data_IF_736190585139
#
_entry.id   IF_736190585139
#
_cell.length_a   1.000
_cell.length_b   1.000
_cell.length_c   1.000
_cell.angle_alpha   90.00
_cell.angle_beta   90.00
_cell.angle_gamma   90.00
#
_symmetry.space_group_name_H-M   'P 1'
#
loop_
_entity.id
_entity.type
_entity.pdbx_description
1 polymer ?
#
# COMPACT_ATOMS: atom_id res chain seq x y z
N UNK A 1 -32.59 -25.57 39.71
CA UNK A 1 -32.56 -26.67 39.18
C UNK A 1 -30.85 -27.52 38.54
N UNK A 2 -30.36 -27.75 39.18
CA UNK A 2 -29.49 -28.49 38.55
C UNK A 2 -30.48 -29.77 37.50
N UNK A 3 -29.30 -29.78 36.25
CA UNK A 3 -27.90 -30.78 35.82
C UNK A 3 -28.25 -30.57 34.23
N UNK A 4 -27.19 -30.25 33.87
CA UNK A 4 -25.72 -31.18 33.34
C UNK A 4 -26.11 -31.89 32.19
N UNK A 5 -25.10 -31.77 31.22
CA UNK A 5 -25.12 -32.60 29.90
C UNK A 5 -25.32 -32.49 28.78
N UNK A 6 -24.91 -32.23 28.00
CA UNK A 6 -23.82 -32.96 27.05
C UNK A 6 -23.20 -32.26 25.92
N UNK A 7 -21.34 -32.48 26.36
CA UNK A 7 -20.92 -32.75 25.11
C UNK A 7 -20.35 -31.67 23.98
N UNK A 8 -18.87 -30.92 24.21
CA UNK A 8 -18.12 -30.60 23.70
C UNK A 8 -18.09 -32.33 22.75
N UNK A 9 -18.08 -31.57 21.15
CA UNK A 9 -17.20 -32.43 20.46
C UNK A 9 -17.00 -32.17 18.77
N UNK A 10 -15.76 -31.90 18.54
CA UNK A 10 -15.94 -31.27 16.92
C UNK A 10 -15.40 -29.78 16.69
N UNK A 11 -14.73 -29.53 16.90
CA UNK A 11 -13.19 -29.44 16.27
C UNK A 11 -13.73 -29.10 14.56
N UNK A 12 -13.74 -27.96 14.33
CA UNK A 12 -14.33 -27.99 12.93
C UNK A 12 -15.03 -26.36 12.35
N UNK A 13 -14.61 -25.12 12.82
CA UNK A 13 -15.04 -23.72 12.16
C UNK A 13 -13.94 -22.97 12.25
N UNK A 14 -13.12 -23.70 10.75
CA UNK A 14 -12.58 -22.55 10.43
C UNK A 14 -11.96 -21.24 11.17
N UNK A 15 -10.82 -21.40 11.33
CA UNK A 15 -9.61 -20.01 11.23
C UNK A 15 -10.12 -18.94 10.16
N UNK A 16 -10.29 -17.99 10.83
CA UNK A 16 -10.85 -16.64 10.50
C UNK A 16 -9.61 -16.24 11.02
N UNK A 17 -8.64 -16.43 10.84
CA UNK A 17 -7.16 -15.63 10.45
C UNK A 17 -7.92 -14.52 9.00
N UNK A 18 -8.92 -13.88 9.80
CA UNK A 18 -9.09 -12.44 8.83
C UNK A 18 -7.42 -11.74 8.63
N UNK A 19 -6.76 -12.55 7.49
CA UNK A 19 -5.36 -11.63 6.52
C UNK A 19 -6.78 -11.09 5.97
N UNK A 20 -7.35 -9.72 6.49
CA UNK A 20 -7.56 -8.88 5.53
C UNK A 20 -6.11 -8.26 4.93
N UNK A 21 -6.22 -9.37 3.67
CA UNK A 21 -5.06 -8.97 2.93
C UNK A 21 -5.37 -7.22 3.02
N UNK A 22 -4.52 -6.79 2.37
CA UNK A 22 -4.09 -4.62 2.58
C UNK A 22 -4.26 -3.89 1.10
N UNK A 23 -5.38 -5.08 0.75
CA UNK A 23 -6.23 -4.82 -0.55
C UNK A 23 -7.06 -3.09 -1.02
N UNK A 24 -6.62 -3.04 0.32
CA UNK A 24 -7.81 -1.53 0.16
C UNK A 24 -6.66 -0.78 0.48
N UNK A 25 -5.10 -0.85 0.38
CA UNK A 25 -4.37 -0.15 0.44
C UNK A 25 -2.97 0.05 -1.10
N UNK A 26 -3.88 -1.42 -1.44
CA UNK A 26 -3.35 -1.54 -2.88
C UNK A 26 -4.09 -0.72 -4.00
N UNK A 27 -3.01 -0.36 -4.96
CA UNK A 27 -3.44 0.06 -6.36
C UNK A 27 -4.23 -0.72 -7.37
N UNK A 28 -3.76 -2.03 -6.90
CA UNK A 28 -3.96 -3.44 -8.08
C UNK A 28 -3.05 -3.17 -9.23
N UNK A 29 -1.84 -2.79 -9.41
CA UNK A 29 -0.96 -2.59 -10.22
C UNK A 29 0.66 -2.53 -10.12
N UNK A 30 1.36 -3.92 -10.09
CA UNK A 30 2.46 -4.08 -9.40
C UNK A 30 3.31 -3.00 -8.83
N UNK A 31 3.22 -2.92 -10.48
CA UNK A 31 4.50 -1.12 -10.16
C UNK A 31 4.79 -0.53 -9.45
N UNK A 32 3.25 0.13 -9.69
CA UNK A 32 2.67 1.42 -8.99
C UNK A 32 2.43 1.06 -7.45
N UNK A 33 2.36 -0.40 -6.94
CA UNK A 33 2.40 -0.75 -5.55
C UNK A 33 3.86 -0.64 -5.01
N UNK A 34 4.71 -1.38 -5.55
CA UNK A 34 6.03 -1.55 -5.50
C UNK A 34 6.68 -0.22 -5.21
N UNK A 35 6.33 1.15 -5.96
CA UNK A 35 6.97 2.56 -6.09
C UNK A 35 6.36 3.05 -4.97
N UNK A 36 4.95 2.72 -4.77
CA UNK A 36 4.23 3.26 -3.12
C UNK A 36 5.46 2.85 -2.34
N UNK A 37 5.56 1.18 -1.89
CA UNK A 37 5.80 0.53 -0.83
C UNK A 37 7.55 1.09 -0.68
N UNK A 38 8.12 1.20 -1.84
CA UNK A 38 9.45 1.95 -2.38
C UNK A 38 9.79 3.28 -1.35
N UNK A 39 9.04 4.22 -1.49
CA UNK A 39 8.63 5.36 -1.10
C UNK A 39 7.99 5.77 0.26
N UNK A 40 7.56 4.66 0.71
CA UNK A 40 7.53 5.01 2.03
C UNK A 40 8.04 4.37 3.14
N UNK A 41 8.86 3.32 2.76
CA UNK A 41 10.04 2.65 3.60
C UNK A 41 10.86 3.75 3.42
N UNK A 42 11.11 4.50 2.21
CA UNK A 42 12.48 5.15 2.34
C UNK A 42 11.97 6.91 3.47
N UNK A 43 10.83 7.01 3.19
CA UNK A 43 10.34 8.24 4.06
C UNK A 43 10.36 7.67 5.70
N UNK A 44 10.32 6.42 6.10
CA UNK A 44 10.08 5.84 7.03
C UNK A 44 11.62 5.75 8.07
N UNK A 45 12.47 5.53 6.83
CA UNK A 45 13.93 5.28 7.24
C UNK A 45 14.67 5.89 6.84
N UNK A 46 14.78 6.83 6.01
CA UNK A 46 15.78 7.95 5.38
C UNK A 46 15.69 9.34 6.38
N UNK A 47 14.36 10.10 5.92
CA UNK A 47 13.91 10.83 6.09
C UNK A 47 13.59 11.83 7.48
N UNK A 48 14.25 12.68 7.78
CA UNK A 48 14.21 13.59 9.14
C UNK A 48 12.80 13.62 9.86
N UNK A 49 12.25 12.97 11.04
CA UNK A 49 10.82 13.33 11.45
C UNK A 49 10.37 14.41 10.90
N UNK A 50 10.96 15.90 11.35
CA UNK A 50 10.41 16.67 10.51
C UNK A 50 9.73 17.08 9.50
N UNK A 51 10.03 16.19 8.33
CA UNK A 51 9.64 16.18 6.94
C UNK A 51 8.89 14.81 6.82
N UNK A 52 8.39 13.72 7.60
CA UNK A 52 8.12 12.76 7.06
C UNK A 52 6.65 12.77 6.79
N UNK A 53 6.13 13.60 7.91
CA UNK A 53 4.55 13.89 7.59
C UNK A 53 4.20 14.35 6.36
N UNK A 54 4.98 15.34 5.71
CA UNK A 54 4.90 16.04 4.55
C UNK A 54 4.92 14.50 3.37
N UNK A 55 6.16 14.22 3.20
CA UNK A 55 6.09 13.28 2.04
C UNK A 55 5.06 12.28 2.41
N UNK A 56 4.71 11.57 3.57
CA UNK A 56 3.65 10.44 3.95
C UNK A 56 2.31 10.79 3.47
N UNK A 57 2.06 11.91 3.56
CA UNK A 57 0.64 13.01 3.18
C UNK A 57 0.66 13.19 1.53
N UNK A 58 2.07 13.44 0.96
CA UNK A 58 2.09 13.35 -0.43
C UNK A 58 2.14 11.90 -1.29
N UNK A 59 2.73 10.99 -0.61
CA UNK A 59 2.40 9.88 -1.71
C UNK A 59 0.85 9.34 -1.07
N UNK A 60 0.53 9.44 -0.21
CA UNK A 60 -0.88 8.92 0.40
C UNK A 60 -1.72 9.68 -0.91
N UNK A 61 -1.78 10.89 -0.79
CA UNK A 61 -2.54 11.59 -2.41
C UNK A 61 -2.32 10.62 -3.46
N UNK A 62 -0.79 10.70 -3.76
CA UNK A 62 -0.74 9.55 -5.14
C UNK A 62 -1.41 8.48 -5.13
N UNK A 63 -1.79 7.75 -4.16
CA UNK A 63 -1.85 6.30 -4.08
C UNK A 63 -3.36 6.77 -4.59
N UNK A 64 -3.75 7.24 -3.45
CA UNK A 64 -5.66 7.43 -4.32
C UNK A 64 -6.11 7.72 -5.33
N UNK A 65 -4.84 9.13 -5.58
CA UNK A 65 -5.54 9.08 -7.55
C UNK A 65 -5.50 8.00 -8.22
N UNK A 66 -4.17 7.11 -7.95
CA UNK A 66 -3.58 5.96 -8.91
C UNK A 66 -4.44 4.42 -8.43
N UNK A 67 -5.46 4.60 -7.40
CA UNK A 67 -6.10 4.00 -6.94
C UNK A 67 -7.50 4.26 -7.89
N UNK A 68 -8.31 5.72 -8.17
CA UNK A 68 -9.06 5.89 -8.72
C UNK A 68 -9.17 5.55 -9.93
N UNK A 69 -8.08 5.76 -10.86
CA UNK A 69 -7.56 5.59 -12.47
C UNK A 69 -7.59 4.11 -12.31
N UNK A 70 -7.19 3.12 -10.98
CA UNK A 70 -7.02 1.67 -11.57
C UNK A 70 -8.59 1.25 -11.53
N UNK A 71 -9.73 2.18 -11.12
CA UNK A 71 -11.00 1.78 -11.01
C UNK A 71 -11.66 1.16 -12.30
N UNK A 72 -11.05 2.35 -12.99
CA UNK A 72 -11.73 2.06 -14.92
C UNK A 72 -10.98 1.80 -15.88
N UNK A 73 -11.47 0.70 -16.57
CA UNK A 73 -10.80 -0.36 -16.93
C UNK A 73 -9.53 0.46 -18.44
N UNK A 74 -10.23 1.58 -18.62
CA UNK A 74 -9.62 2.64 -19.73
C UNK A 74 -8.15 3.07 -19.25
N UNK A 75 -8.45 4.28 -18.09
CA UNK A 75 -7.57 5.04 -17.68
C UNK A 75 -6.18 3.66 -16.56
N UNK A 76 -6.64 2.56 -16.32
CA UNK A 76 -6.11 1.26 -15.78
C UNK A 76 -5.02 0.64 -16.27
N UNK A 77 -5.15 1.04 -18.11
CA UNK A 77 -4.20 0.13 -18.81
C UNK A 77 -2.91 1.24 -19.30
N UNK A 78 -3.32 2.09 -18.57
CA UNK A 78 -2.34 3.62 -18.92
C UNK A 78 -1.46 3.69 -17.41
N UNK A 79 -1.97 3.39 -16.70
CA UNK A 79 -2.20 3.50 -14.93
C UNK A 79 -0.32 3.16 -14.95
N UNK A 80 0.02 1.99 -15.42
CA UNK A 80 1.47 1.81 -15.58
C UNK A 80 2.37 2.65 -15.38
N UNK A 81 2.39 3.09 -17.43
CA UNK A 81 3.72 3.89 -17.48
C UNK A 81 3.28 5.48 -16.44
N UNK A 82 1.77 6.26 -16.52
CA UNK A 82 1.88 6.94 -15.69
C UNK A 82 2.60 6.64 -14.16
N UNK A 83 2.51 5.89 -13.31
CA UNK A 83 2.66 5.93 -11.90
C UNK A 83 5.02 5.38 -12.26
N UNK A 84 5.14 4.84 -13.38
CA UNK A 84 6.32 5.23 -13.40
C UNK A 84 7.18 6.87 -13.52
N UNK A 85 6.55 7.84 -14.40
CA UNK A 85 6.54 9.46 -14.85
C UNK A 85 6.73 9.65 -13.84
N UNK A 86 5.58 9.40 -12.99
CA UNK A 86 5.11 10.47 -11.79
C UNK A 86 5.94 10.03 -10.38
N UNK A 87 6.04 8.63 -10.34
CA UNK A 87 6.87 8.41 -10.02
C UNK A 87 8.40 8.43 -9.76
N UNK A 88 8.57 8.54 -10.98
CA UNK A 88 10.04 9.08 -10.97
C UNK A 88 10.78 10.81 -10.69
N UNK A 89 9.62 10.95 -11.04
CA UNK A 89 9.36 12.64 -10.30
C UNK A 89 9.48 12.63 -8.78
N UNK A 90 8.38 12.42 -7.86
CA UNK A 90 8.47 12.09 -6.48
C UNK A 90 9.61 11.92 -6.14
N UNK A 91 10.37 10.32 -6.41
CA UNK A 91 11.46 10.19 -6.11
C UNK A 91 12.44 11.23 -6.25
N UNK A 92 12.40 11.98 -6.83
CA UNK A 92 13.84 12.80 -7.09
C UNK A 92 13.83 14.04 -6.05
N UNK A 93 12.70 14.07 -5.66
CA UNK A 93 11.98 15.03 -4.11
C UNK A 93 13.13 14.46 -3.30
N UNK A 94 12.89 13.20 -2.97
CA UNK A 94 13.91 12.50 -1.80
C UNK A 94 15.10 11.99 -2.06
N UNK A 95 15.38 12.26 -3.26
CA UNK A 95 17.22 12.20 -3.34
C UNK A 95 18.26 13.16 -2.05
N UNK A 96 17.85 14.01 -2.23
CA UNK A 96 18.23 14.88 -0.52
C UNK A 96 18.67 14.08 0.62
N UNK A 97 17.51 12.94 0.71
CA UNK A 97 17.79 12.30 2.11
C UNK A 97 18.39 10.57 1.75
N UNK A 98 18.94 10.76 0.35
CA UNK A 98 19.66 9.40 0.41
C UNK A 98 18.52 8.43 0.01
N UNK A 99 17.09 8.84 -0.64
CA UNK A 99 16.23 7.78 -1.15
C UNK A 99 16.83 7.19 -2.81
N UNK A 100 17.49 6.15 -3.29
CA UNK A 100 17.61 5.84 -4.01
C UNK A 100 16.72 4.41 -5.01
N UNK A 101 15.85 4.45 -5.48
CA UNK A 101 14.75 3.46 -5.21
C UNK A 101 14.56 3.81 -7.08
N UNK A 102 14.54 3.22 -7.85
CA UNK A 102 14.24 3.39 -9.20
C UNK A 102 13.08 2.69 -9.27
N UNK A 103 11.54 3.24 -9.65
CA UNK A 103 10.25 3.08 -10.11
C UNK A 103 10.52 2.40 -11.48
N UNK A 104 10.64 0.82 -11.42
CA UNK A 104 10.59 -0.34 -12.43
C UNK A 104 9.50 -0.28 -13.85
#
# INVERSE_FOLDING_TARGET
>A
MISRLAFALAAGLLVHLSGFARADETIGIPDCDQFITSYETCVTTKVPLDHRGTFSQQVAQLRASWKSLAENPQTRAQLEQVCRVQGAQMQRGLEPFGCTFTPR
#
